data_IF_231301537927
#
_entry.id   IF_231301537927
#
_cell.length_a   1.000
_cell.length_b   1.000
_cell.length_c   1.000
_cell.angle_alpha   90.00
_cell.angle_beta   90.00
_cell.angle_gamma   90.00
#
_symmetry.space_group_name_H-M   'P 1'
#
loop_
_entity.id
_entity.type
_entity.pdbx_description
1 polymer ?
#
# COMPACT_ATOMS: atom_id res chain seq x y z
N UNK A 1 -4.13 9.57 6.78
CA UNK A 1 -5.27 10.46 5.80
C UNK A 1 -3.71 11.83 5.59
N UNK A 2 -2.88 11.83 6.04
CA UNK A 2 -1.92 12.94 5.67
C UNK A 2 -1.32 12.30 4.34
N UNK A 3 -0.92 11.20 4.18
CA UNK A 3 -0.48 10.90 3.20
C UNK A 3 -0.87 10.77 1.72
N UNK A 4 -2.45 10.74 2.03
CA UNK A 4 -2.93 10.44 0.15
C UNK A 4 -3.68 12.31 0.41
N UNK A 5 -3.42 13.27 1.02
CA UNK A 5 -3.81 14.39 0.69
C UNK A 5 -2.59 15.19 0.63
N UNK A 6 -2.93 16.48 0.02
CA UNK A 6 -3.98 16.32 -0.97
C UNK A 6 -4.24 15.05 -2.20
N UNK A 7 -5.68 14.87 -2.68
CA UNK A 7 -5.92 14.00 -4.07
C UNK A 7 -6.26 15.10 -5.20
N UNK A 8 -5.13 14.54 -6.03
CA UNK A 8 -5.26 15.61 -7.46
C UNK A 8 -5.88 15.32 -8.28
N UNK A 9 -6.54 15.69 -9.37
CA UNK A 9 -7.22 15.01 -10.90
C UNK A 9 -5.78 14.72 -11.40
N UNK A 10 -5.77 13.82 -12.65
CA UNK A 10 -4.24 13.42 -13.75
C UNK A 10 -4.48 14.45 -14.54
N UNK A 11 -6.29 15.24 -15.45
CA UNK A 11 -6.13 16.05 -15.91
C UNK A 11 -6.67 17.25 -15.32
N UNK A 12 -5.98 18.74 -15.64
CA UNK A 12 -6.09 19.60 -15.31
C UNK A 12 -6.39 19.70 -13.63
N UNK A 13 -5.51 20.10 -12.94
CA UNK A 13 -6.30 20.54 -11.91
C UNK A 13 -7.39 21.11 -11.17
N UNK A 14 -8.30 21.47 -11.64
CA UNK A 14 -9.98 22.13 -11.08
C UNK A 14 -9.96 21.91 -10.05
N UNK A 15 -9.81 20.65 -9.44
CA UNK A 15 -10.28 20.19 -8.07
C UNK A 15 -9.11 19.92 -7.30
N UNK A 16 -9.17 20.21 -6.33
CA UNK A 16 -8.33 19.74 -5.29
C UNK A 16 -9.04 18.74 -3.73
N UNK A 17 -8.80 17.75 -3.20
CA UNK A 17 -9.69 17.38 -2.25
C UNK A 17 -8.80 17.23 -1.20
N UNK A 18 -8.49 17.79 -0.20
CA UNK A 18 -8.35 17.78 1.39
C UNK A 18 -8.74 16.90 3.06
N UNK A 19 -8.24 16.38 2.85
CA UNK A 19 -8.94 15.95 4.43
C UNK A 19 -8.39 16.43 5.58
N UNK A 20 -9.14 17.41 6.28
CA UNK A 20 -8.75 18.09 7.08
C UNK A 20 -9.29 17.54 8.93
N UNK A 21 -9.52 16.50 8.90
CA UNK A 21 -9.77 16.22 10.32
C UNK A 21 -10.62 15.11 10.07
N UNK A 22 -10.60 14.01 11.43
CA UNK A 22 -11.58 12.52 11.14
C UNK A 22 -12.53 13.19 13.09
N UNK A 23 -13.53 12.62 13.04
CA UNK A 23 -14.02 12.35 14.25
C UNK A 23 -14.72 10.50 14.09
N UNK A 24 -14.16 9.59 15.70
CA UNK A 24 -15.42 8.71 15.97
C UNK A 24 -16.34 9.76 16.71
N UNK A 25 -18.07 9.34 15.78
CA UNK A 25 -19.04 9.47 16.89
C UNK A 25 -19.52 8.22 18.12
N UNK A 26 -19.84 8.17 18.80
CA UNK A 26 -20.56 7.35 19.62
C UNK A 26 -21.10 6.11 19.11
N UNK A 27 -20.64 4.70 18.88
CA UNK A 27 -21.57 3.62 18.96
C UNK A 27 -23.69 3.69 18.96
N UNK A 28 -23.76 3.44 17.88
CA UNK A 28 -25.49 3.61 17.58
C UNK A 28 -26.42 3.18 18.90
N UNK A 29 -27.26 3.79 19.02
CA UNK A 29 -28.40 3.82 19.80
C UNK A 29 -28.38 2.16 20.02
N UNK A 30 -28.62 1.15 21.02
CA UNK A 30 -28.73 0.14 20.97
C UNK A 30 -27.42 -0.87 20.43
N UNK A 31 -26.14 -0.49 20.21
CA UNK A 31 -25.11 -0.89 19.83
C UNK A 31 -23.72 -1.43 20.78
N UNK A 32 -24.03 -1.22 22.45
CA UNK A 32 -23.52 -1.39 23.44
C UNK A 32 -23.14 -2.92 23.47
N UNK A 33 -21.57 -3.31 23.96
CA UNK A 33 -20.84 -4.72 23.75
C UNK A 33 -21.99 -5.55 24.00
N UNK A 34 -23.12 -5.50 25.13
CA UNK A 34 -23.59 -6.88 25.71
C UNK A 34 -24.88 -7.22 24.45
N UNK A 35 -25.62 -5.65 23.40
CA UNK A 35 -26.25 -5.59 22.83
C UNK A 35 -25.80 -6.50 21.69
N UNK A 36 -24.60 -6.03 21.05
CA UNK A 36 -24.08 -6.41 20.16
C UNK A 36 -23.90 -8.16 20.42
N UNK A 37 -23.85 -8.72 21.18
CA UNK A 37 -23.33 -9.83 21.58
C UNK A 37 -25.04 -10.88 21.77
N UNK A 38 -26.15 -10.22 22.17
CA UNK A 38 -27.55 -11.06 22.19
C UNK A 38 -28.00 -10.61 20.77
N UNK A 39 -27.82 -9.48 20.13
CA UNK A 39 -28.75 -9.65 18.42
C UNK A 39 -27.99 -9.61 17.58
N UNK A 40 -26.66 -10.65 17.76
CA UNK A 40 -25.63 -10.86 16.42
C UNK A 40 -25.10 -9.72 15.54
N UNK A 41 -25.28 -8.38 16.45
CA UNK A 41 -24.28 -6.85 15.75
C UNK A 41 -22.99 -6.89 16.06
N UNK A 42 -22.18 -5.82 15.52
CA UNK A 42 -20.42 -5.59 15.63
C UNK A 42 -21.15 -4.90 16.08
N UNK A 43 -20.09 -4.28 17.43
CA UNK A 43 -19.82 -2.85 17.90
C UNK A 43 -18.80 -2.23 17.56
N UNK A 44 -19.38 -1.75 16.75
CA UNK A 44 -18.44 -0.19 15.87
C UNK A 44 -18.92 0.87 16.04
N UNK A 45 -18.26 1.85 16.28
CA UNK A 45 -18.17 3.48 16.21
C UNK A 45 -18.43 4.18 14.50
N UNK A 46 -19.17 4.94 14.07
CA UNK A 46 -19.22 5.67 13.09
C UNK A 46 -18.19 6.75 13.00
N UNK A 47 -17.13 6.44 11.86
CA UNK A 47 -16.17 7.45 11.65
C UNK A 47 -16.29 8.26 10.39
N UNK A 48 -16.61 9.94 11.07
CA UNK A 48 -16.78 10.35 10.09
C UNK A 48 -15.38 11.71 9.85
N UNK A 49 -15.30 12.16 8.33
CA UNK A 49 -14.15 12.54 8.34
C UNK A 49 -14.57 13.78 7.38
N UNK A 50 -13.74 15.26 8.12
CA UNK A 50 -14.04 16.39 7.26
C UNK A 50 -13.33 16.20 6.21
N UNK A 51 -13.64 16.52 4.89
CA UNK A 51 -13.36 16.79 3.34
C UNK A 51 -13.18 18.34 2.95
N UNK A 52 -12.16 18.67 2.71
CA UNK A 52 -12.34 20.29 2.04
C UNK A 52 -12.27 20.47 0.41
N UNK A 53 -13.02 20.18 -0.40
CA UNK A 53 -12.89 20.40 -1.90
C UNK A 53 -12.59 22.09 -2.08
N UNK A 54 -11.87 22.35 -2.70
CA UNK A 54 -10.74 23.63 -3.38
C UNK A 54 -11.38 23.74 -5.06
N UNK A 55 -12.11 24.07 -4.98
CA UNK A 55 -12.59 24.22 -6.95
C UNK A 55 -11.05 25.52 -7.71
N UNK A 56 -10.30 25.20 -7.94
CA UNK A 56 -9.26 26.33 -8.22
C UNK A 56 -9.53 27.17 -9.10
N UNK A 57 -10.72 26.74 -10.16
CA UNK A 57 -11.19 28.01 -11.13
C UNK A 57 -12.11 28.74 -10.32
N UNK A 58 -12.70 28.80 -9.77
CA UNK A 58 -13.15 29.64 -9.00
C UNK A 58 -12.61 30.27 -7.78
N UNK A 59 -12.12 29.38 -7.09
CA UNK A 59 -11.78 29.98 -5.68
C UNK A 59 -12.25 29.31 -4.59
N UNK A 60 -13.50 28.23 -4.97
CA UNK A 60 -14.51 28.25 -4.09
C UNK A 60 -13.99 26.90 -3.16
N UNK A 61 -14.11 26.70 -2.11
CA UNK A 61 -14.20 26.12 -1.08
C UNK A 61 -15.17 25.35 -0.36
N UNK A 62 -15.37 24.21 -0.71
CA UNK A 62 -16.72 23.26 -0.04
C UNK A 62 -15.81 22.38 1.16
N UNK A 63 -16.32 22.71 2.83
CA UNK A 63 -16.13 21.62 3.33
C UNK A 63 -17.23 20.70 3.81
N UNK A 64 -17.20 19.86 3.70
CA UNK A 64 -18.34 18.71 4.30
C UNK A 64 -17.55 17.32 5.52
N UNK A 65 -18.58 17.04 6.45
CA UNK A 65 -18.34 16.02 7.44
C UNK A 65 -18.79 15.14 6.30
N UNK A 66 -18.08 13.44 5.74
CA UNK A 66 -18.68 12.53 5.24
C UNK A 66 -18.60 11.36 6.10
N UNK A 67 -19.46 10.79 5.82
CA UNK A 67 -19.76 9.05 6.80
C UNK A 67 -18.80 8.24 6.16
N UNK A 68 -17.48 8.01 6.33
CA UNK A 68 -16.75 6.74 5.78
C UNK A 68 -16.96 5.39 6.18
N UNK A 69 -17.66 5.26 7.17
CA UNK A 69 -18.16 3.80 7.78
C UNK A 69 -17.99 3.71 9.44
N UNK A 70 -18.51 2.39 9.20
CA UNK A 70 -18.30 1.79 10.78
C UNK A 70 -17.06 1.29 11.02
N UNK A 71 -16.53 1.92 12.50
CA UNK A 71 -15.00 0.83 12.65
C UNK A 71 -15.36 0.16 14.32
N UNK A 72 -15.06 -0.97 14.00
CA UNK A 72 -14.95 -1.87 14.76
C UNK A 72 -14.19 -1.34 15.95
N UNK A 73 -14.72 -0.96 17.20
CA UNK A 73 -14.45 -0.89 18.63
C UNK A 73 -13.65 -2.27 19.70
N UNK A 74 -12.68 -1.97 20.11
CA UNK A 74 -12.21 -2.58 21.03
C UNK A 74 -12.70 -2.51 22.42
N UNK A 75 -13.38 -4.01 23.10
CA UNK A 75 -13.85 -3.91 24.04
C UNK A 75 -12.94 -3.84 25.62
N UNK A 76 -13.47 -3.47 26.34
CA UNK A 76 -12.30 -3.45 27.53
C UNK A 76 -11.49 -4.71 28.24
N UNK A 77 -11.80 -6.13 27.01
CA UNK A 77 -10.59 -7.17 27.36
C UNK A 77 -10.13 -7.04 26.24
N UNK A 78 -10.06 -6.01 25.27
CA UNK A 78 -8.77 -6.42 24.30
C UNK A 78 -9.46 -7.53 23.66
N UNK A 79 -10.92 -7.72 23.20
CA UNK A 79 -11.42 -8.00 21.64
C UNK A 79 -12.34 -7.09 21.04
N UNK A 80 -12.51 -7.64 20.00
CA UNK A 80 -13.81 -7.19 19.27
C UNK A 80 -14.61 -7.85 18.80
N UNK A 81 -16.24 -7.39 19.07
CA UNK A 81 -17.39 -8.21 18.57
C UNK A 81 -17.85 -8.15 17.14
N UNK A 82 -17.80 -9.07 16.75
CA UNK A 82 -17.93 -8.87 15.06
C UNK A 82 -19.29 -9.64 14.87
N UNK A 83 -20.22 -9.48 14.29
CA UNK A 83 -21.87 -10.35 14.43
C UNK A 83 -22.18 -11.18 15.34
N UNK A 84 -22.20 -10.66 16.77
CA UNK A 84 -22.35 -11.45 17.78
C UNK A 84 -21.28 -12.12 18.91
N UNK A 85 -20.20 -12.68 17.68
CA UNK A 85 -19.00 -12.84 18.27
C UNK A 85 -17.84 -12.57 18.54
N UNK A 86 -17.24 -12.52 19.59
CA UNK A 86 -16.04 -12.11 20.36
C UNK A 86 -14.91 -13.03 19.27
N UNK A 87 -13.73 -11.78 18.97
CA UNK A 87 -13.03 -12.02 18.47
C UNK A 87 -11.20 -11.44 18.85
N UNK A 88 -10.43 -11.80 18.37
CA UNK A 88 -8.94 -11.47 18.67
C UNK A 88 -8.46 -11.02 17.74
N UNK A 89 -7.40 -9.97 17.48
CA UNK A 89 -6.54 -9.63 16.94
C UNK A 89 -5.21 -10.03 17.38
N UNK A 90 -4.60 -11.12 16.69
CA UNK A 90 -3.27 -11.66 17.02
C UNK A 90 -2.24 -11.00 16.11
N UNK A 91 -1.10 -10.54 16.79
CA UNK A 91 -0.27 -9.67 15.95
C UNK A 91 0.49 -11.15 15.21
N UNK A 92 0.41 -10.93 13.98
CA UNK A 92 1.41 -11.39 12.80
C UNK A 92 2.72 -11.35 12.65
N UNK A 93 3.95 -12.37 12.93
CA UNK A 93 5.41 -11.84 12.30
C UNK A 93 5.62 -11.56 10.93
N UNK A 94 5.71 -10.43 10.61
CA UNK A 94 5.98 -10.22 9.07
C UNK A 94 7.56 -10.09 9.17
N UNK A 95 7.91 -9.92 7.65
CA UNK A 95 9.38 -9.76 7.11
C UNK A 95 9.68 -8.09 7.54
N UNK A 96 10.64 -8.34 8.24
CA UNK A 96 11.27 -6.21 8.01
C UNK A 96 11.47 -6.24 6.96
N UNK A 97 11.25 -4.88 7.04
CA UNK A 97 12.23 -4.01 5.78
C UNK A 97 13.03 -4.04 5.14
N UNK A 98 13.53 -4.45 4.19
CA UNK A 98 14.82 -4.76 3.56
C UNK A 98 15.22 -5.18 2.27
N UNK A 99 16.35 -5.95 1.88
CA UNK A 99 16.44 -6.42 0.44
C UNK A 99 16.64 -7.88 0.47
N UNK A 100 15.86 -8.72 0.51
CA UNK A 100 15.94 -10.43 0.89
C UNK A 100 16.71 -10.86 -0.94
N UNK A 101 17.87 -11.37 -0.71
CA UNK A 101 18.00 -12.57 -1.84
C UNK A 101 18.10 -13.98 -1.53
N UNK A 102 17.52 -15.01 -2.98
CA UNK A 102 17.32 -15.93 -2.91
C UNK A 102 17.52 -16.12 -4.25
N UNK A 103 18.66 -17.73 -3.86
CA UNK A 103 18.82 -18.30 -4.96
C UNK A 103 18.05 -20.12 -5.12
N UNK A 104 17.22 -20.45 -6.32
CA UNK A 104 16.67 -21.20 -6.78
C UNK A 104 17.08 -21.68 -7.84
N UNK A 105 16.40 -23.24 -8.08
CA UNK A 105 16.97 -24.36 -9.27
C UNK A 105 15.89 -24.14 -10.07
N UNK A 106 15.84 -23.72 -11.32
CA UNK A 106 14.67 -23.53 -12.61
C UNK A 106 14.61 -25.43 -12.69
N UNK A 107 13.42 -25.75 -12.34
CA UNK A 107 12.73 -27.17 -12.46
C UNK A 107 12.99 -27.54 -14.00
N UNK A 108 13.74 -26.93 -14.93
CA UNK A 108 13.46 -27.06 -16.40
C UNK A 108 14.70 -27.59 -16.99
N UNK A 109 15.67 -26.39 -16.75
CA UNK A 109 17.04 -26.34 -17.24
C UNK A 109 18.32 -26.41 -16.10
N UNK A 110 17.68 -26.88 -14.61
CA UNK A 110 18.68 -27.28 -13.91
C UNK A 110 19.44 -26.20 -13.32
N UNK A 111 18.97 -24.52 -13.90
CA UNK A 111 19.99 -23.83 -13.44
C UNK A 111 19.73 -22.66 -12.62
N UNK A 112 21.03 -22.38 -11.79
CA UNK A 112 20.41 -21.79 -10.51
C UNK A 112 20.02 -20.52 -11.23
N UNK A 113 18.73 -19.70 -10.66
CA UNK A 113 18.47 -18.46 -10.97
C UNK A 113 18.38 -17.52 -9.50
N UNK A 114 18.84 -16.44 -9.98
CA UNK A 114 18.82 -15.62 -8.51
C UNK A 114 17.38 -14.21 -8.68
N UNK A 115 17.18 -14.17 -7.67
CA UNK A 115 15.65 -12.75 -7.12
C UNK A 115 16.24 -12.24 -6.14
N UNK A 116 15.91 -11.18 -6.39
CA UNK A 116 15.99 -9.86 -5.11
C UNK A 116 14.58 -9.53 -4.68
N UNK A 117 13.70 -9.09 -3.40
CA UNK A 117 13.06 -8.56 -3.37
C UNK A 117 13.48 -7.07 -1.96
N UNK A 118 13.45 -6.03 -2.51
CA UNK A 118 13.37 -4.90 -1.77
C UNK A 118 11.74 -4.68 -1.04
N UNK A 119 11.82 -4.56 -0.05
CA UNK A 119 10.64 -4.75 0.77
C UNK A 119 10.64 -3.45 1.94
N UNK A 120 10.30 -2.04 0.91
CA UNK A 120 9.95 -1.21 2.02
C UNK A 120 9.17 -0.96 3.13
N UNK A 121 9.52 -0.23 3.97
CA UNK A 121 8.18 -0.09 5.04
C UNK A 121 6.89 0.20 4.96
N UNK A 122 6.86 1.38 3.60
CA UNK A 122 5.95 1.70 3.14
C UNK A 122 5.87 1.94 1.38
N UNK A 123 4.94 1.66 0.74
CA UNK A 123 4.76 2.00 -0.65
C UNK A 123 5.60 0.59 -1.68
N UNK A 124 5.47 0.61 -2.86
CA UNK A 124 5.72 -0.25 -3.50
C UNK A 124 6.17 -1.21 -3.24
N UNK A 125 6.51 -2.48 -3.34
CA UNK A 125 7.89 -3.75 -3.15
C UNK A 125 8.39 -3.59 -4.85
N UNK A 126 9.89 -3.84 -4.87
CA UNK A 126 10.58 -3.58 -5.91
C UNK A 126 11.05 -5.55 -6.04
N UNK A 127 10.87 -5.79 -6.84
CA UNK A 127 10.85 -7.04 -7.08
C UNK A 127 12.12 -7.94 -8.27
N UNK A 128 13.25 -8.01 -8.20
CA UNK A 128 14.09 -7.97 -9.13
C UNK A 128 14.24 -9.99 -9.49
N UNK A 129 14.69 -10.79 -11.10
CA UNK A 129 14.40 -11.70 -10.75
C UNK A 129 15.52 -11.90 -12.04
N UNK A 130 16.02 -12.89 -12.42
CA UNK A 130 17.24 -13.35 -13.54
C UNK A 130 16.21 -15.04 -13.95
N UNK A 131 16.35 -14.99 -15.32
CA UNK A 131 15.68 -15.85 -16.13
C UNK A 131 16.94 -17.00 -16.87
N UNK A 132 16.18 -18.02 -17.10
CA UNK A 132 16.99 -19.03 -17.86
C UNK A 132 17.29 -18.57 -19.43
N UNK A 133 16.97 -17.44 -20.01
CA UNK A 133 17.55 -16.45 -20.98
C UNK A 133 18.23 -15.65 -20.58
N UNK A 134 18.71 -15.56 -19.32
CA UNK A 134 20.04 -14.54 -19.49
C UNK A 134 19.56 -13.46 -19.19
N UNK A 135 18.51 -13.22 -18.73
CA UNK A 135 17.50 -11.73 -18.80
C UNK A 135 16.87 -11.26 -17.36
N UNK A 136 17.58 -10.32 -16.46
CA UNK A 136 17.52 -9.34 -15.29
C UNK A 136 15.99 -8.54 -15.34
N UNK A 137 15.04 -9.26 -14.97
CA UNK A 137 13.91 -8.08 -14.95
C UNK A 137 13.40 -7.77 -13.75
N UNK A 138 12.71 -6.73 -13.73
CA UNK A 138 12.48 -5.88 -12.36
C UNK A 138 10.42 -5.89 -12.47
N UNK A 139 9.71 -5.97 -11.62
CA UNK A 139 8.48 -5.84 -11.38
C UNK A 139 8.09 -5.01 -9.97
N UNK A 140 7.39 -3.91 -10.26
CA UNK A 140 6.56 -3.17 -9.03
C UNK A 140 5.64 -3.29 -8.62
N UNK A 141 5.44 -3.34 -7.57
CA UNK A 141 4.34 -3.59 -6.78
C UNK A 141 3.71 -4.96 -7.63
N UNK A 142 3.88 -5.75 -7.32
CA UNK A 142 3.42 -7.12 -8.19
C UNK A 142 3.06 -7.40 -10.01
N UNK A 143 3.22 -5.87 -10.62
CA UNK A 143 2.68 -5.86 -11.96
C UNK A 143 3.58 -6.43 -12.69
N UNK A 144 3.54 -6.19 -14.14
CA UNK A 144 4.03 -7.19 -14.82
C UNK A 144 5.73 -7.06 -15.10
N UNK A 145 6.32 -8.06 -15.95
CA UNK A 145 7.95 -8.13 -15.51
C UNK A 145 8.36 -7.14 -16.26
N UNK A 146 9.23 -6.19 -16.35
CA UNK A 146 10.46 -5.45 -16.96
C UNK A 146 11.44 -5.84 -17.29
N UNK A 147 12.35 -5.21 -18.78
CA UNK A 147 13.78 -5.39 -18.33
C UNK A 147 13.94 -4.57 -17.55
N UNK A 148 14.87 -4.98 -16.90
CA UNK A 148 16.00 -4.02 -15.99
C UNK A 148 16.07 -2.61 -16.46
N UNK A 149 16.46 -2.42 -17.67
CA UNK A 149 17.17 -1.54 -18.17
C UNK A 149 16.13 -0.37 -18.58
N UNK A 150 14.62 -0.98 -18.32
CA UNK A 150 13.94 0.24 -18.61
C UNK A 150 13.60 1.01 -17.31
N UNK A 151 13.41 0.29 -16.18
CA UNK A 151 13.35 0.88 -14.91
C UNK A 151 15.32 1.92 -14.94
N UNK A 152 15.99 1.41 -15.59
CA UNK A 152 17.39 2.36 -15.00
C UNK A 152 17.39 3.75 -15.90
N UNK A 153 16.89 2.98 -17.49
CA UNK A 153 16.41 4.26 -18.04
C UNK A 153 14.96 5.43 -17.56
N UNK A 154 14.17 4.97 -16.85
CA UNK A 154 13.20 5.64 -16.08
C UNK A 154 13.61 6.59 -14.93
N UNK A 155 15.07 6.14 -14.40
CA UNK A 155 15.28 6.95 -12.97
C UNK A 155 16.76 7.86 -13.38
N UNK A 156 17.15 7.47 -14.65
CA UNK A 156 17.99 8.76 -15.06
C UNK A 156 19.14 8.32 -16.09
N UNK A 157 19.36 7.05 -16.50
CA UNK A 157 19.78 6.22 -17.05
C UNK A 157 19.81 6.51 -18.73
N UNK A 158 19.84 7.47 -19.12
CA UNK A 158 19.20 7.46 -20.97
C UNK A 158 19.86 6.78 -22.08
N UNK A 159 21.08 6.52 -22.10
CA UNK A 159 21.77 5.81 -22.98
C UNK A 159 22.37 4.97 -23.02
N UNK A 160 22.60 3.89 -24.00
CA UNK A 160 23.10 3.01 -23.58
C UNK A 160 24.66 2.84 -22.99
N UNK A 161 25.40 3.90 -22.84
CA UNK A 161 26.65 3.76 -22.68
C UNK A 161 26.86 4.26 -21.13
N UNK A 162 25.83 5.20 -20.70
CA UNK A 162 25.83 5.19 -19.24
C UNK A 162 24.88 4.09 -18.74
N UNK A 163 24.36 2.82 -18.80
CA UNK A 163 24.16 1.86 -18.71
C UNK A 163 25.32 0.71 -18.47
N UNK A 164 26.06 0.67 -19.41
CA UNK A 164 27.76 0.21 -19.63
C UNK A 164 28.55 0.41 -18.72
N UNK A 165 28.78 1.88 -18.42
CA UNK A 165 29.40 2.41 -17.55
C UNK A 165 29.04 2.39 -15.96
N UNK A 166 27.83 1.73 -15.33
CA UNK A 166 27.24 1.26 -14.15
C UNK A 166 27.62 -0.16 -13.96
N UNK A 167 28.14 -0.71 -14.72
CA UNK A 167 28.76 -1.92 -14.92
C UNK A 167 29.89 -2.52 -15.51
N UNK A 168 30.56 -1.65 -15.50
CA UNK A 168 31.66 -1.47 -15.85
C UNK A 168 32.97 -2.03 -15.56
N UNK A 169 32.92 -2.25 -14.05
CA UNK A 169 33.30 -3.13 -13.55
C UNK A 169 33.21 -4.81 -13.09
N UNK A 170 31.81 -5.12 -13.26
CA UNK A 170 31.40 -6.21 -13.02
C UNK A 170 31.33 -7.28 -14.62
N UNK A 171 31.94 -6.68 -15.63
CA UNK A 171 32.15 -7.44 -17.18
C UNK A 171 33.34 -7.45 -17.18
N UNK A 172 33.59 -8.75 -16.70
CA UNK A 172 34.72 -9.38 -16.77
C UNK A 172 34.91 -9.94 -18.55
N UNK A 173 34.78 -9.51 -19.38
CA UNK A 173 35.06 -9.94 -20.94
C UNK A 173 36.26 -9.88 -21.44
#
# INVERSE_FOLDING_TARGET
>A
MKEISPVKTLTSSKLELRFIAYEFREPRPGHSEAECHERNLTYSAPLYVRVQLLIKETGEIKEQDLFLGDIPLMTAKGTFITSGAERVVVSQLLRSPGVYFTIGEDATTGRELCSAKLIPTRGAWLEFETSNRDVISAKIDGKRKIPITTLLRAIGYGSNEQLFNLFSEEDDS
#
